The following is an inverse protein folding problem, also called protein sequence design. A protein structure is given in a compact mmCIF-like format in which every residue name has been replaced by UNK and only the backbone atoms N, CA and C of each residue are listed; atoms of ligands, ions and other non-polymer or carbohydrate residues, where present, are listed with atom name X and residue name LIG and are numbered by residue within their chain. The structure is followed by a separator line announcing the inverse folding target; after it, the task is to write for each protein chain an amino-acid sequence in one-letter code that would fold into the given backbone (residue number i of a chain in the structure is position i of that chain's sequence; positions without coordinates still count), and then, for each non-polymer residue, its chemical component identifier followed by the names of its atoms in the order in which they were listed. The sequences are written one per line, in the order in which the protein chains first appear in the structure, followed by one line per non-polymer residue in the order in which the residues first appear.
data_IF_298294931021
#
_entry.id   IF_298294931021
#
_cell.length_a   1.000
_cell.length_b   1.000
_cell.length_c   1.000
_cell.angle_alpha   90.00
_cell.angle_beta   90.00
_cell.angle_gamma   90.00
#
_symmetry.space_group_name_H-M   'P 1'
#
loop_
_entity.id
_entity.type
_entity.pdbx_description
1 polymer ?
#
# COMPACT_ATOMS: atom_id res chain seq x y z
N UNK A 1 20.56 -1.71 8.63
CA UNK A 1 19.52 -0.81 8.72
C UNK A 1 19.01 -0.05 7.70
N UNK A 2 19.72 1.35 8.00
CA UNK A 2 19.39 2.26 7.06
C UNK A 2 19.81 1.89 5.32
N UNK A 3 21.32 1.34 5.20
CA UNK A 3 21.51 0.95 3.61
C UNK A 3 20.71 -0.08 3.10
N UNK A 4 19.85 -0.84 4.09
CA UNK A 4 18.85 -1.96 3.62
C UNK A 4 17.78 -1.64 2.60
N UNK A 5 17.23 -0.14 3.90
CA UNK A 5 16.14 0.39 3.40
C UNK A 5 16.33 1.56 2.08
N UNK A 6 17.53 1.76 1.88
CA UNK A 6 17.30 2.63 0.69
C UNK A 6 17.38 1.69 -0.50
N UNK A 7 18.20 0.61 -0.59
CA UNK A 7 18.25 -0.99 -1.97
C UNK A 7 16.78 -0.83 -1.91
N UNK A 8 15.99 -1.08 -0.77
CA UNK A 8 14.52 -1.78 -0.98
C UNK A 8 13.95 -0.59 -1.36
N UNK A 9 13.55 0.64 -1.12
CA UNK A 9 13.00 1.69 -1.91
C UNK A 9 13.49 2.33 -3.21
N UNK A 10 14.57 1.52 -3.73
CA UNK A 10 14.66 1.78 -5.02
C UNK A 10 14.30 0.74 -5.75
N UNK A 11 13.80 -0.15 -5.30
CA UNK A 11 12.69 -0.98 -5.94
C UNK A 11 11.50 -0.75 -6.17
N UNK A 12 11.05 0.16 -5.79
CA UNK A 12 9.49 0.56 -5.88
C UNK A 12 9.25 1.18 -6.94
N UNK A 13 10.64 1.63 -7.49
CA UNK A 13 10.66 2.39 -9.00
C UNK A 13 10.53 1.07 -9.95
N UNK A 14 10.49 -0.06 -10.06
CA UNK A 14 9.94 -1.23 -10.96
C UNK A 14 8.22 -0.82 -10.86
N UNK A 15 7.35 -0.42 -10.13
CA UNK A 15 6.04 -0.53 -10.17
C UNK A 15 5.89 0.77 -11.47
N UNK A 16 6.55 1.47 -11.57
CA UNK A 16 6.26 3.03 -12.67
C UNK A 16 6.55 2.19 -13.78
N UNK A 17 7.27 1.15 -13.83
CA UNK A 17 7.69 0.43 -15.24
C UNK A 17 6.62 0.01 -15.88
N UNK A 18 5.80 -1.13 -14.58
CA UNK A 18 5.02 -1.89 -14.66
C UNK A 18 3.77 -1.34 -14.98
N UNK A 19 3.57 0.06 -14.47
CA UNK A 19 2.07 0.39 -14.63
C UNK A 19 2.37 1.36 -16.74
N UNK A 20 3.48 1.86 -16.55
CA UNK A 20 4.28 2.36 -18.06
C UNK A 20 3.42 1.34 -18.99
N UNK A 21 3.76 -0.20 -19.36
CA UNK A 21 4.05 -1.46 -19.86
C UNK A 21 2.72 -1.80 -20.04
N UNK A 22 1.63 -1.68 -18.29
CA UNK A 22 0.35 -2.06 -18.94
C UNK A 22 -0.19 -1.05 -19.32
N UNK A 23 0.10 -0.01 -19.42
CA UNK A 23 -0.92 1.34 -20.50
C UNK A 23 -0.48 1.09 -21.98
N UNK A 24 0.68 0.91 -22.29
CA UNK A 24 1.45 0.53 -23.62
C UNK A 24 0.74 -0.74 -24.13
N UNK A 25 0.97 -1.71 -23.77
CA UNK A 25 0.44 -3.01 -24.02
C UNK A 25 -1.13 -3.38 -23.80
N UNK A 26 -1.95 -2.41 -23.51
CA UNK A 26 -3.19 -2.20 -23.44
C UNK A 26 -4.19 -1.57 -24.55
N UNK A 27 -5.13 -1.85 -25.13
CA UNK A 27 -6.10 -0.69 -26.27
C UNK A 27 -6.30 0.29 -25.10
N UNK A 28 -6.64 1.73 -25.55
CA UNK A 28 -8.10 2.62 -24.80
C UNK A 28 -9.04 1.98 -24.52
N UNK A 29 -9.64 1.15 -24.67
CA UNK A 29 -11.24 0.57 -24.30
C UNK A 29 -10.79 0.14 -22.86
N UNK A 30 -9.79 -1.34 -23.28
CA UNK A 30 -9.31 -2.27 -21.87
C UNK A 30 -8.60 -1.68 -20.78
N UNK A 31 -7.90 -0.24 -21.52
CA UNK A 31 -6.69 0.23 -20.61
C UNK A 31 -7.14 0.31 -19.03
N UNK A 32 -8.44 0.41 -18.94
CA UNK A 32 -8.92 1.29 -17.56
C UNK A 32 -8.85 -0.19 -16.87
N UNK A 33 -9.25 -1.36 -17.07
CA UNK A 33 -9.32 -2.56 -16.87
C UNK A 33 -7.95 -3.09 -16.45
N UNK A 34 -7.05 -3.18 -17.12
CA UNK A 34 -5.60 -3.54 -17.45
C UNK A 34 -5.04 -2.78 -16.06
N UNK A 35 -5.13 -1.56 -16.00
CA UNK A 35 -4.28 -0.45 -14.55
C UNK A 35 -5.00 -1.24 -13.60
N UNK A 36 -6.57 -1.13 -13.58
CA UNK A 36 -7.21 -1.27 -12.36
C UNK A 36 -6.76 -3.11 -11.87
N UNK A 37 -6.81 -3.88 -12.18
CA UNK A 37 -6.54 -5.00 -11.94
C UNK A 37 -5.10 -5.09 -11.63
N UNK A 38 -4.08 -4.51 -12.38
CA UNK A 38 -2.58 -4.16 -11.93
C UNK A 38 -2.83 -3.59 -10.15
N UNK A 39 -2.91 -2.35 -10.63
CA UNK A 39 -3.66 -1.60 -8.72
C UNK A 39 -4.50 -2.78 -7.67
N UNK A 40 -4.95 -3.11 -8.10
CA UNK A 40 -5.42 -4.23 -6.81
C UNK A 40 -4.75 -5.04 -6.29
N UNK A 41 -4.03 -5.62 -7.67
CA UNK A 41 -2.64 -6.36 -7.18
C UNK A 41 -1.60 -5.96 -6.57
N UNK A 42 -1.11 -4.60 -6.36
CA UNK A 42 -0.23 -3.88 -5.60
C UNK A 42 -0.90 -3.70 -4.69
N UNK A 43 -2.19 -3.55 -4.61
CA UNK A 43 -2.94 -3.30 -3.03
C UNK A 43 -2.97 -4.06 -2.51
N UNK A 44 -3.35 -5.37 -2.80
CA UNK A 44 -3.17 -7.20 -1.67
C UNK A 44 -2.06 -7.10 -1.59
N UNK A 45 -0.59 -6.93 -2.45
CA UNK A 45 0.71 -6.53 -2.18
C UNK A 45 1.33 -6.45 -1.01
N UNK A 46 0.61 -5.02 -0.82
CA UNK A 46 1.23 -4.35 0.33
C UNK A 46 0.42 -4.86 1.96
N UNK A 47 -0.79 -5.38 1.54
CA UNK A 47 -1.73 -5.85 2.67
C UNK A 47 -0.99 -7.77 3.11
N UNK A 48 -0.13 -7.93 2.29
CA UNK A 48 0.73 -9.16 3.02
C UNK A 48 1.50 -9.03 4.29
N UNK A 49 2.09 -7.28 4.22
CA UNK A 49 3.38 -7.14 4.96
C UNK A 49 2.59 -7.61 6.39
N UNK A 50 1.99 -6.02 6.68
CA UNK A 50 1.37 -6.63 8.17
C UNK A 50 0.56 -7.54 7.95
N UNK A 51 -0.33 -8.40 7.43
CA UNK A 51 -1.01 -9.71 7.44
C UNK A 51 -0.02 -10.67 7.83
N UNK A 52 0.93 -11.01 6.97
CA UNK A 52 2.26 -11.74 7.36
C UNK A 52 2.70 -11.58 9.00
N UNK A 53 2.93 -10.24 9.25
CA UNK A 53 3.28 -9.84 10.72
C UNK A 53 2.64 -10.41 11.70
N UNK A 54 1.21 -10.13 11.02
CA UNK A 54 0.20 -10.75 12.74
C UNK A 54 -0.05 -12.32 12.43
N UNK A 55 0.56 -12.95 11.78
CA UNK A 55 0.42 -14.33 11.58
C UNK A 55 1.54 -15.36 12.41
N UNK A 56 2.77 -14.57 11.75
CA UNK A 56 3.70 -15.01 13.02
C UNK A 56 4.06 -14.74 14.70
N UNK A 57 2.98 -13.36 14.98
CA UNK A 57 2.95 -12.95 16.47
C UNK A 57 2.77 -14.08 17.39
N UNK A 58 2.30 -14.68 16.89
CA UNK A 58 2.17 -16.43 18.25
C UNK A 58 3.24 -16.56 18.63
N UNK A 59 4.35 -16.67 17.18
CA UNK A 59 5.85 -17.01 18.14
C UNK A 59 6.50 -16.55 18.86
N UNK A 60 6.35 -15.45 19.24
CA UNK A 60 6.92 -14.63 20.02
C UNK A 60 7.87 -14.05 20.28
N UNK A 61 8.57 -13.38 20.79
CA UNK A 61 9.74 -12.53 20.71
C UNK A 61 10.76 -13.33 21.01
N UNK A 62 10.50 -14.18 21.79
CA UNK A 62 11.40 -15.27 22.44
C UNK A 62 11.41 -16.59 21.38
N UNK A 63 11.78 -16.19 20.33
CA UNK A 63 11.95 -17.53 19.24
C UNK A 63 13.03 -18.35 19.75
N UNK A 64 12.88 -19.55 18.78
CA UNK A 64 14.02 -20.85 18.67
C UNK A 64 15.09 -19.92 17.99
N UNK A 65 16.18 -20.65 18.69
CA UNK A 65 17.53 -20.19 17.99
C UNK A 65 17.99 -21.63 17.51
N UNK A 66 18.39 -21.37 16.34
CA UNK A 66 18.94 -22.67 15.31
C UNK A 66 20.40 -22.48 15.07
N UNK A 67 21.15 -22.43 15.79
CA UNK A 67 22.32 -22.49 15.71
C UNK A 67 22.92 -20.83 15.36
N UNK A 68 23.27 -19.99 14.66
CA UNK A 68 23.67 -18.92 14.75
C UNK A 68 22.49 -17.94 14.04
N UNK A 69 21.21 -18.29 13.81
CA UNK A 69 20.43 -17.49 13.01
C UNK A 69 19.23 -17.29 14.49
N UNK A 70 18.85 -16.39 14.75
CA UNK A 70 17.59 -16.40 15.28
C UNK A 70 16.69 -16.56 14.90
N UNK A 71 15.83 -17.38 14.93
CA UNK A 71 14.04 -17.32 14.21
C UNK A 71 13.26 -16.83 15.76
N UNK A 72 12.95 -15.10 15.30
CA UNK A 72 11.75 -14.88 15.72
C UNK A 72 10.80 -14.22 14.81
N UNK A 73 9.70 -13.57 15.85
CA UNK A 73 8.62 -12.82 14.48
C UNK A 73 8.96 -12.03 13.71
N UNK A 74 10.16 -11.83 13.83
CA UNK A 74 10.86 -10.51 13.00
C UNK A 74 11.38 -11.11 11.80
N UNK A 75 12.09 -11.94 12.18
CA UNK A 75 13.45 -12.44 11.20
C UNK A 75 12.32 -13.56 10.42
N UNK A 76 11.15 -14.58 11.13
CA UNK A 76 10.40 -15.42 9.88
C UNK A 76 9.67 -14.53 9.09
N UNK A 77 9.32 -13.27 9.10
CA UNK A 77 8.49 -12.70 8.14
C UNK A 77 9.45 -12.18 7.18
N UNK A 78 10.62 -11.98 7.46
CA UNK A 78 11.35 -11.55 6.76
C UNK A 78 12.30 -12.59 5.61
N UNK A 79 11.92 -13.89 5.86
CA UNK A 79 12.31 -15.04 5.44
C UNK A 79 11.26 -14.86 4.33
N UNK A 80 10.45 -15.23 5.02
CA UNK A 80 8.71 -15.60 4.23
C UNK A 80 8.89 -14.63 2.55
N UNK A 81 9.11 -13.29 3.26
CA UNK A 81 8.83 -12.22 1.60
C UNK A 81 10.40 -12.57 1.15
N UNK A 82 11.24 -13.04 1.13
CA UNK A 82 12.00 -12.90 0.13
C UNK A 82 12.03 -13.57 -0.62
N UNK A 83 11.61 -14.96 0.13
CA UNK A 83 11.45 -16.33 -1.39
C UNK A 83 10.28 -15.83 -1.79
N UNK A 84 8.88 -14.90 -1.14
CA UNK A 84 7.85 -14.72 -2.24
C UNK A 84 8.60 -13.50 -3.21
N UNK A 85 9.31 -13.00 -3.20
CA UNK A 85 10.38 -12.00 -3.97
C UNK A 85 11.20 -12.82 -5.19
N UNK A 86 11.58 -14.03 -5.00
CA UNK A 86 12.31 -14.83 -5.41
C UNK A 86 11.37 -15.85 -6.53
N UNK A 87 10.34 -16.24 -5.88
CA UNK A 87 9.55 -16.73 -6.81
C UNK A 87 8.88 -16.05 -7.44
N UNK A 88 8.46 -14.55 -7.44
CA UNK A 88 8.38 -13.45 -8.28
C UNK A 88 9.04 -13.16 -9.30
N UNK A 89 10.45 -13.19 -9.02
CA UNK A 89 11.62 -12.91 -9.98
C UNK A 89 11.77 -14.16 -11.31
N UNK A 90 11.33 -15.17 -10.61
CA UNK A 90 11.06 -16.70 -11.53
C UNK A 90 9.93 -16.57 -12.17
N UNK A 91 8.64 -16.17 -11.94
CA UNK A 91 7.30 -16.29 -12.55
C UNK A 91 7.98 -14.97 -13.71
N UNK A 92 8.48 -14.06 -13.38
CA UNK A 92 8.67 -13.14 -14.75
C UNK A 92 9.68 -13.79 -15.71
N UNK A 93 10.92 -14.43 -15.20
CA UNK A 93 11.45 -14.74 -15.82
C UNK A 93 10.96 -15.81 -16.94
N UNK A 94 10.25 -16.68 -16.36
CA UNK A 94 9.88 -17.75 -17.26
C UNK A 94 8.27 -17.58 -17.81
N UNK A 95 7.69 -16.84 -17.58
CA UNK A 95 6.43 -16.52 -18.33
C UNK A 95 5.81 -15.01 -18.91
N UNK A 96 6.99 -14.22 -18.70
CA UNK A 96 6.69 -12.90 -18.76
C UNK A 96 7.19 -13.07 -20.59
N UNK A 97 6.23 -13.13 -21.37
CA UNK A 97 6.25 -12.52 -22.61
C UNK A 97 6.06 -11.00 -23.14
N UNK A 98 6.91 -10.60 -23.74
CA UNK A 98 6.54 -8.55 -23.90
C UNK A 98 6.09 -8.72 -24.93
N UNK A 99 4.76 -8.02 -25.64
CA UNK A 99 4.30 -7.81 -26.35
C UNK A 99 3.85 -6.13 -25.97
N UNK A 100 3.78 -5.08 -27.04
CA UNK A 100 3.76 -3.91 -27.50
C UNK A 100 2.75 -3.55 -28.26
N UNK A 101 1.30 -4.21 -27.97
CA UNK A 101 0.00 -3.75 -28.79
C UNK A 101 0.02 -2.20 -28.97
N UNK A 102 0.51 -1.22 -28.39
CA UNK A 102 0.76 0.17 -28.67
C UNK A 102 1.69 0.89 -29.51
N UNK A 103 2.29 0.24 -29.85
CA UNK A 103 3.94 0.77 -30.29
C UNK A 103 3.68 -0.18 -31.94
N UNK A 104 3.52 -1.18 -31.88
CA UNK A 104 4.01 -1.91 -32.98
C UNK A 104 2.79 -2.61 -33.86
N UNK A 105 2.23 -2.05 -34.52
CA UNK A 105 1.34 -2.16 -35.68
C UNK A 105 2.71 -3.17 -36.64
N UNK A 106 2.57 -3.76 -37.11
CA UNK A 106 3.87 -4.69 -38.04
C UNK A 106 3.30 -4.32 -39.21
N UNK A 107 2.36 -3.73 -39.56
CA UNK A 107 1.22 -3.56 -40.93
C UNK A 107 1.32 -2.15 -41.22
N UNK A 108 1.37 -1.18 -40.52
CA UNK A 108 0.89 0.25 -41.11
C UNK A 108 2.65 0.72 -41.57
N UNK A 109 2.84 0.55 -42.38
CA UNK A 109 4.03 1.89 -42.73
C UNK A 109 3.60 3.07 -43.38
N UNK A 110 2.43 3.73 -42.55
CA UNK A 110 2.54 5.13 -42.93
C UNK A 110 1.57 5.29 -42.10
N UNK A 111 1.92 6.37 -40.66
CA UNK A 111 1.09 7.27 -39.88
C UNK A 111 2.05 7.91 -39.10
N UNK A 112 2.78 9.20 -39.75
CA UNK A 112 2.77 10.67 -38.60
C UNK A 112 1.65 10.54 -37.39
N UNK A 113 1.91 9.09 -36.66
CA UNK A 113 1.15 9.73 -35.03
C UNK A 113 1.84 10.91 -34.83
N UNK A 114 1.18 11.82 -34.75
CA UNK A 114 1.77 13.41 -34.11
C UNK A 114 1.50 13.35 -32.59
N UNK A 115 2.31 12.48 -31.94
CA UNK A 115 1.94 12.54 -30.78
C UNK A 115 1.97 14.02 -30.23
N UNK A 116 0.45 14.39 -29.32
CA UNK A 116 0.24 15.89 -29.52
C UNK A 116 1.28 15.94 -28.27
N UNK A 117 1.84 17.63 -28.73
CA UNK A 117 2.70 17.96 -27.88
C UNK A 117 2.38 17.72 -25.85
N UNK A 118 3.04 17.23 -25.37
CA UNK A 118 2.79 16.66 -24.12
C UNK A 118 2.40 17.67 -23.47
N UNK A 119 1.66 17.96 -22.07
CA UNK A 119 1.11 19.00 -21.43
C UNK A 119 2.04 18.93 -20.51
N UNK A 120 3.36 19.36 -20.59
CA UNK A 120 4.00 19.83 -19.21
C UNK A 120 3.84 20.01 -17.73
N UNK A 121 2.73 21.03 -17.91
CA UNK A 121 2.07 21.52 -16.72
C UNK A 121 1.12 20.60 -16.10
N UNK A 122 0.04 20.10 -17.21
CA UNK A 122 -1.24 19.14 -16.47
C UNK A 122 -0.28 17.59 -16.25
N UNK A 123 1.11 17.46 -16.85
CA UNK A 123 1.64 16.25 -16.03
C UNK A 123 2.59 16.10 -15.07
N UNK A 124 3.05 17.72 -14.78
CA UNK A 124 3.13 18.09 -13.35
C UNK A 124 2.44 18.05 -12.34
N UNK A 125 1.17 18.86 -12.57
CA UNK A 125 0.31 18.73 -11.44
C UNK A 125 -0.40 17.29 -11.41
N UNK A 126 -0.13 16.28 -12.21
CA UNK A 126 -0.99 15.18 -12.17
C UNK A 126 0.65 14.07 -11.13
N UNK A 127 1.53 14.25 -11.27
CA UNK A 127 2.83 13.48 -10.23
C UNK A 127 2.75 14.45 -9.23
N UNK A 128 2.30 15.45 -9.09
CA UNK A 128 2.59 15.97 -7.70
C UNK A 128 1.47 16.00 -6.59
N UNK A 129 0.06 15.61 -7.15
CA UNK A 129 -0.50 15.22 -6.38
C UNK A 129 -0.94 14.04 -6.46
N UNK A 130 -0.13 13.26 -7.14
CA UNK A 130 -0.22 11.86 -6.78
C UNK A 130 1.25 11.73 -6.15
N UNK A 131 2.06 11.95 -5.49
CA UNK A 131 2.99 12.30 -4.70
C UNK A 131 2.17 12.83 -2.97
N UNK A 132 1.47 14.06 -3.31
CA UNK A 132 0.71 14.06 -2.19
C UNK A 132 -0.17 12.95 -2.06
N UNK A 133 -0.62 12.09 -2.30
CA UNK A 133 -1.77 10.96 -2.04
C UNK A 133 -0.85 9.75 -1.51
N UNK A 134 0.67 9.34 -1.93
CA UNK A 134 1.06 8.71 -1.27
C UNK A 134 1.83 8.78 -0.12
N UNK A 135 2.09 10.20 -0.24
CA UNK A 135 2.82 10.68 1.31
C UNK A 135 1.76 10.65 2.35
N UNK A 136 0.56 10.99 2.36
CA UNK A 136 -0.68 10.70 3.27
C UNK A 136 -0.63 9.49 3.44
N UNK A 137 -1.06 8.54 2.72
CA UNK A 137 -0.83 7.04 2.59
C UNK A 137 0.07 6.55 3.72
N UNK A 138 1.39 7.14 3.36
CA UNK A 138 2.42 6.55 4.36
C UNK A 138 2.66 6.96 5.43
N UNK A 139 2.19 8.20 5.82
CA UNK A 139 2.35 9.01 7.41
C UNK A 139 0.62 8.28 7.56
N UNK A 140 -0.17 8.07 7.35
CA UNK A 140 -1.61 7.28 8.11
C UNK A 140 -0.62 5.99 8.25
N UNK A 141 0.12 5.08 7.36
CA UNK A 141 0.63 3.80 7.77
C UNK A 141 1.42 3.69 9.46
N UNK A 142 2.64 4.68 8.99
CA UNK A 142 3.40 4.79 9.87
C UNK A 142 2.65 5.46 11.37
N UNK A 143 1.90 6.29 11.28
CA UNK A 143 1.09 6.73 12.54
C UNK A 143 0.21 5.76 13.26
N UNK A 144 -0.53 4.87 11.98
CA UNK A 144 -1.67 4.19 12.58
C UNK A 144 -0.97 3.17 14.22
N UNK A 145 0.24 2.40 14.10
CA UNK A 145 0.74 1.55 14.98
C UNK A 145 0.23 2.53 16.54
N UNK A 146 1.05 3.68 16.76
CA UNK A 146 1.30 4.67 17.75
C UNK A 146 0.32 4.90 18.22
N UNK A 147 -0.73 5.47 17.42
CA UNK A 147 -2.08 6.16 17.65
C UNK A 147 -2.78 5.21 18.28
N UNK A 148 -2.86 3.68 17.68
CA UNK A 148 -3.93 3.01 18.51
C UNK A 148 -3.04 2.49 19.78
N UNK A 149 -2.54 2.18 19.93
CA UNK A 149 -1.65 1.94 21.10
C UNK A 149 -2.14 2.81 22.21
N UNK A 150 -2.10 3.92 21.93
CA UNK A 150 -2.24 5.21 22.64
C UNK A 150 -3.53 5.66 23.17
N UNK A 151 -4.70 5.57 21.83
CA UNK A 151 -5.99 5.49 21.97
C UNK A 151 -6.92 4.36 22.81
N UNK A 152 -6.50 3.54 22.53
CA UNK A 152 -7.26 2.30 22.87
C UNK A 152 -6.56 1.42 24.15
N UNK A 153 -5.44 2.16 24.82
CA UNK A 153 -4.58 1.04 25.50
C UNK A 153 -4.66 0.05 25.31
N UNK A 154 -3.99 -0.35 24.32
CA UNK A 154 -3.65 -1.60 23.83
C UNK A 154 -2.18 -2.35 23.85
N UNK A 155 -1.77 -3.51 24.03
CA UNK A 155 -0.45 -3.81 24.12
C UNK A 155 0.19 -3.54 22.63
N UNK A 156 1.36 -3.75 22.87
CA UNK A 156 2.04 -3.56 20.85
C UNK A 156 1.65 -4.72 20.31
N UNK A 157 1.99 -6.13 20.99
CA UNK A 157 1.24 -7.39 20.12
C UNK A 157 -0.27 -7.27 19.72
N UNK A 158 -1.01 -6.37 20.65
CA UNK A 158 -2.02 -6.07 20.38
C UNK A 158 -2.90 -5.59 19.23
N UNK A 159 -2.29 -4.22 19.37
CA UNK A 159 -1.62 -3.19 18.29
C UNK A 159 -1.39 -3.53 17.05
N UNK A 160 -0.44 -4.43 17.32
CA UNK A 160 0.02 -4.94 15.31
C UNK A 160 -1.09 -6.27 15.20
N UNK A 161 -1.96 -6.64 15.78
CA UNK A 161 -2.85 -7.42 15.65
C UNK A 161 -4.19 -6.66 14.62
N UNK A 162 -4.63 -6.08 15.88
CA UNK A 162 -5.66 -5.52 15.49
C UNK A 162 -5.30 -4.13 14.47
N UNK A 163 -4.39 -3.81 14.22
CA UNK A 163 -4.23 -3.02 13.17
C UNK A 163 -3.83 -4.12 11.72
N UNK A 164 -3.14 -4.79 11.86
CA UNK A 164 -3.31 -6.08 10.89
C UNK A 164 -4.66 -6.52 9.97
N UNK A 165 -5.54 -7.14 11.07
CA UNK A 165 -7.01 -7.59 10.44
C UNK A 165 -7.74 -5.81 9.98
N UNK A 166 -7.27 -4.97 10.83
CA UNK A 166 -8.32 -3.78 10.35
C UNK A 166 -7.81 -3.13 8.57
N UNK A 167 -6.51 -3.77 7.91
CA UNK A 167 -5.49 -3.54 7.19
C UNK A 167 -6.10 -4.38 6.16
N UNK A 168 -6.16 -5.65 6.76
CA UNK A 168 -6.68 -6.60 5.80
C UNK A 168 -8.38 -6.48 5.42
N UNK A 169 -9.08 -5.85 6.41
CA UNK A 169 -10.23 -5.44 5.85
C UNK A 169 -10.32 -4.60 4.50
N UNK A 170 -9.98 -3.47 5.10
CA UNK A 170 -9.51 -2.19 3.97
C UNK A 170 -9.16 -2.56 2.76
N UNK A 171 -8.21 -3.41 2.58
CA UNK A 171 -7.50 -4.08 1.50
C UNK A 171 -8.45 -4.91 0.64
N UNK A 172 -9.24 -6.03 1.40
CA UNK A 172 -10.02 -6.59 0.66
C UNK A 172 -11.65 -6.02 0.04
N UNK A 173 -12.03 -4.78 0.83
CA UNK A 173 -12.63 -3.86 -0.09
C UNK A 173 -12.01 -2.89 -0.98
N UNK A 174 -10.89 -2.54 -1.07
CA UNK A 174 -10.20 -1.69 -1.73
C UNK A 174 -9.90 -2.83 -3.31
N UNK A 175 -9.50 -3.87 -3.18
CA UNK A 175 -9.64 -4.98 -4.28
C UNK A 175 -10.43 -4.95 -4.68
N UNK A 176 -11.54 -5.28 -3.78
CA UNK A 176 -12.86 -5.34 -4.37
C UNK A 176 -13.47 -4.25 -5.33
N UNK A 177 -13.38 -2.92 -5.05
CA UNK A 177 -13.41 -1.81 -5.91
C UNK A 177 -12.63 -1.46 -6.58
N UNK A 178 -11.54 -2.10 -6.67
CA UNK A 178 -10.41 -2.30 -7.94
C UNK A 178 -11.28 -3.18 -9.43
N UNK A 179 -11.60 -4.36 -8.35
CA UNK A 179 -12.72 -5.48 -9.45
C UNK A 179 -13.31 -4.91 -10.35
N UNK A 180 -14.52 -4.18 -9.48
CA UNK A 180 -15.36 -3.42 -9.59
C UNK A 180 -15.26 -2.31 -10.85
N UNK A 181 -14.38 -1.43 -10.47
CA UNK A 181 -13.79 -0.55 -11.23
C UNK A 181 -13.71 -1.23 -13.05
N UNK A 182 -12.92 -1.77 -13.03
CA UNK A 182 -12.21 -3.06 -14.27
C UNK A 182 -13.58 -3.75 -14.80
N UNK A 183 -14.35 -4.37 -14.05
CA UNK A 183 -15.19 -5.64 -14.67
C UNK A 183 -16.59 -4.58 -14.73
N UNK A 184 -16.79 -3.54 -14.28
CA UNK A 184 -18.49 -2.98 -14.26
C UNK A 184 -18.16 -1.67 -15.22
N UNK A 185 -19.71 -1.56 -16.02
CA UNK A 185 -19.90 -0.02 -16.17
C UNK A 185 -19.31 1.21 -16.00
N UNK A 186 -19.64 1.17 -14.24
CA UNK A 186 -18.71 2.31 -13.87
C UNK A 186 -16.87 2.88 -14.08
N UNK A 187 -16.74 1.66 -15.01
CA UNK A 187 -15.01 2.12 -15.41
C UNK A 187 -15.69 3.17 -16.76
N UNK A 188 -16.50 2.94 -17.08
CA UNK A 188 -17.06 3.72 -18.59
C UNK A 188 -17.91 5.08 -18.33
N UNK A 189 -17.51 5.47 -16.56
CA UNK A 189 -18.18 6.98 -16.71
C UNK A 189 -17.23 7.60 -17.13
N UNK A 190 -17.33 8.66 -16.59
CA UNK A 190 -16.49 10.22 -16.99
C UNK A 190 -15.08 10.50 -15.82
N UNK A 191 -13.94 10.01 -16.04
CA UNK A 191 -13.02 10.06 -15.19
C UNK A 191 -12.89 11.41 -14.24
N UNK A 192 -13.24 12.17 -14.67
CA UNK A 192 -13.73 13.49 -14.04
C UNK A 192 -14.72 12.91 -12.69
N UNK A 193 -15.69 12.68 -12.79
CA UNK A 193 -16.55 12.22 -12.05
C UNK A 193 -16.12 11.38 -11.38
N UNK A 194 -15.47 10.57 -11.34
CA UNK A 194 -14.70 9.09 -10.66
C UNK A 194 -13.48 10.15 -9.43
N UNK A 195 -12.97 11.19 -10.21
CA UNK A 195 -11.92 11.99 -9.02
C UNK A 195 -12.55 12.47 -8.54
N UNK A 196 -13.67 13.34 -8.44
CA UNK A 196 -14.57 14.36 -7.62
C UNK A 196 -14.80 13.64 -6.46
N UNK A 197 -15.54 11.95 -7.11
CA UNK A 197 -16.24 11.17 -5.73
C UNK A 197 -14.56 11.06 -4.87
N UNK A 198 -13.62 10.58 -5.31
CA UNK A 198 -12.30 10.33 -4.89
C UNK A 198 -12.03 11.16 -3.94
N UNK A 199 -12.05 12.72 -3.97
CA UNK A 199 -11.96 13.92 -3.09
C UNK A 199 -12.51 13.70 -2.36
N UNK A 200 -13.85 13.73 -2.89
CA UNK A 200 -14.80 13.48 -1.52
C UNK A 200 -14.99 12.55 -0.48
N UNK A 201 -14.49 11.56 -0.53
CA UNK A 201 -13.83 10.37 0.39
C UNK A 201 -12.91 10.62 1.05
N UNK A 202 -12.11 11.20 0.44
CA UNK A 202 -10.84 11.92 0.82
C UNK A 202 -10.96 12.81 1.98
N UNK A 203 -11.69 14.06 1.76
CA UNK A 203 -11.90 14.80 2.44
C UNK A 203 -13.18 14.36 3.62
N UNK A 204 -14.08 13.32 3.50
CA UNK A 204 -14.91 12.59 4.61
C UNK A 204 -14.07 11.82 5.80
N UNK A 205 -13.10 11.12 5.08
CA UNK A 205 -11.95 10.66 6.15
C UNK A 205 -11.15 11.82 7.13
N UNK A 206 -10.83 12.87 6.38
CA UNK A 206 -9.83 13.84 7.23
C UNK A 206 -11.57 14.24 8.43
N UNK A 207 -11.91 14.54 8.00
CA UNK A 207 -13.26 14.94 8.70
C UNK A 207 -13.88 14.21 10.06
N UNK A 208 -13.78 13.04 9.73
CA UNK A 208 -14.14 11.81 10.77
C UNK A 208 -13.17 11.82 11.63
N UNK A 209 -11.56 11.64 11.08
CA UNK A 209 -10.22 11.62 11.98
C UNK A 209 -10.77 12.88 12.81
N UNK A 210 -11.11 14.08 12.89
CA UNK A 210 -10.45 15.23 13.43
C UNK A 210 -10.94 14.81 14.67
N UNK A 211 -10.29 14.92 15.78
CA UNK A 211 -10.90 14.99 17.18
C UNK A 211 -11.57 16.13 17.66
N UNK A 212 -13.10 15.62 17.32
CA UNK A 212 -14.28 16.34 18.08
C UNK A 212 -14.33 16.68 19.23
N UNK A 213 -15.06 17.62 19.58
CA UNK A 213 -15.22 18.03 21.13
C UNK A 213 -16.08 16.67 21.81
N UNK A 214 -16.98 15.82 21.06
CA UNK A 214 -17.80 14.74 21.48
C UNK A 214 -16.92 13.87 22.28
N UNK A 215 -15.46 13.31 21.53
CA UNK A 215 -14.54 12.28 21.98
C UNK A 215 -14.42 12.29 23.58
N UNK A 216 -14.54 11.68 24.28
CA UNK A 216 -13.79 11.65 25.89
C UNK A 216 -12.73 11.80 26.06
N UNK A 217 -12.42 12.83 26.71
CA UNK A 217 -10.68 12.81 27.46
C UNK A 217 -10.49 12.48 29.00
N UNK A 218 -9.84 12.54 29.18
CA UNK A 218 -8.30 12.28 28.51
C UNK A 218 -7.92 11.23 28.17
N UNK A 219 -6.26 11.07 27.52
CA UNK A 219 -5.66 9.42 27.00
C UNK A 219 -5.50 8.69 28.29
N UNK A 220 -5.76 7.68 28.61
CA UNK A 220 -4.80 6.57 29.68
C UNK A 220 -3.38 6.51 29.64
N UNK A 221 -2.99 7.27 31.26
CA UNK A 221 -1.53 7.02 30.73
C UNK A 221 -0.68 5.95 31.43
N UNK A 222 0.41 5.10 30.57
CA UNK A 222 1.02 4.39 31.24
C UNK A 222 1.01 4.05 32.72
N UNK A 223 0.86 3.01 33.77
CA UNK A 223 1.66 3.08 34.72
C UNK A 223 2.94 3.23 34.97
N UNK A 224 3.13 4.07 36.38
CA UNK A 224 5.02 4.38 36.18
C UNK A 224 5.46 3.05 36.75
N UNK A 225 6.61 2.91 35.43
CA UNK A 225 7.87 2.13 35.34
C UNK A 225 7.27 0.65 34.66
N UNK A 226 6.25 0.86 33.93
CA UNK A 226 6.22 -0.33 32.64
C UNK A 226 6.06 -0.03 31.12
N UNK A 227 6.86 -0.63 30.54
CA UNK A 227 6.79 -0.16 29.01
C UNK A 227 5.27 -0.55 28.55
N UNK A 228 5.95 -0.25 26.82
CA UNK A 228 4.37 -0.46 26.19
C UNK A 228 4.13 -1.95 25.92
N UNK A 229 5.04 -2.59 26.09
CA UNK A 229 5.07 -4.15 26.15
C UNK A 229 4.49 -4.89 27.07
N UNK A 230 4.11 -4.08 28.21
CA UNK A 230 3.15 -4.51 28.90
C UNK A 230 1.57 -3.92 29.10
N UNK A 231 1.62 -2.26 28.94
CA UNK A 231 0.23 -1.85 29.50
C UNK A 231 0.32 -0.80 28.49
N UNK A 232 -1.15 -1.03 27.56
CA UNK A 232 -0.67 0.49 26.58
C UNK A 232 -0.85 1.96 27.73
N UNK A 233 -1.40 2.90 26.51
CA UNK A 233 -1.30 4.53 26.95
C UNK A 233 0.20 5.11 26.75
N UNK A 234 -0.63 6.64 26.97
CA UNK A 234 0.20 7.50 26.58
C UNK A 234 1.35 7.73 27.68
N UNK A 235 2.79 7.67 27.06
CA UNK A 235 4.15 8.38 27.88
C UNK A 235 3.70 9.60 29.36
N UNK A 236 3.69 9.51 30.38
CA UNK A 236 3.80 10.68 31.54
C UNK A 236 4.78 11.75 31.38
N UNK A 237 6.01 11.32 30.11
CA UNK A 237 6.43 12.58 29.55
C UNK A 237 6.06 13.62 28.77
N UNK A 238 4.97 13.20 28.11
CA UNK A 238 4.50 13.80 27.05
C UNK A 238 2.83 14.33 27.38
N UNK A 239 2.76 14.46 29.06
CA UNK A 239 1.85 15.02 29.48
C UNK A 239 2.16 16.68 29.82
#
# INVERSE_FOLDING_TARGET
MLAARIVTGLGVGNIAALRVYGATASTPKDRMKAISYGTGGYVLGISFGPVLSAFFTPLGETGWKMGSIYFNMFTAVAFVMTFVCLAACFVVHFFFKENYVGIMDENETDSNVVVPNYDLWGALICIYLFMIVNIIATNIEVMSTPLTTVLYDWKDSQSILYNGIALCCSCIVSVALNVILGSTKLGKLDKRIQMLIGIVFFLLYQVFMYPWSFYSGPLDYIPAGEDTDLAGGCYQTYA
#
